data_IF_157783522770
#
_entry.id   IF_157783522770
#
_cell.length_a   1.000
_cell.length_b   1.000
_cell.length_c   1.000
_cell.angle_alpha   90.00
_cell.angle_beta   90.00
_cell.angle_gamma   90.00
#
_symmetry.space_group_name_H-M   'P 1'
#
loop_
_entity.id
_entity.type
_entity.pdbx_description
1 polymer ?
#
# COMPACT_ATOMS: atom_id res chain seq x y z
N UNK A 1 -14.52 10.68 -19.08
CA UNK A 1 -14.45 12.16 -18.58
C UNK A 1 -12.84 12.02 -18.39
N UNK A 2 -12.39 12.96 -19.02
CA UNK A 2 -10.46 12.81 -18.97
C UNK A 2 -10.43 13.12 -17.86
N UNK A 3 -9.66 11.81 -17.24
CA UNK A 3 -9.23 11.68 -15.66
C UNK A 3 -8.05 12.93 -15.33
N UNK A 4 -9.00 13.83 -14.46
CA UNK A 4 -7.96 15.21 -13.81
C UNK A 4 -7.28 14.83 -13.00
N UNK A 5 -5.66 14.41 -12.78
CA UNK A 5 -4.76 14.36 -11.69
C UNK A 5 -5.55 15.08 -10.25
N UNK A 6 -5.33 14.85 -9.53
CA UNK A 6 -5.61 15.14 -8.57
C UNK A 6 -4.22 15.90 -7.46
N UNK A 7 -4.38 16.31 -6.07
CA UNK A 7 -2.81 16.58 -5.67
C UNK A 7 -2.83 18.14 -5.37
N UNK A 8 -1.42 17.91 -4.38
CA UNK A 8 -0.77 18.61 -3.96
C UNK A 8 -0.65 20.79 -4.39
N UNK A 9 -1.57 21.54 -5.01
CA UNK A 9 -1.49 22.56 -5.84
C UNK A 9 -1.57 21.68 -7.25
N UNK A 10 -2.39 20.83 -7.44
CA UNK A 10 -2.17 20.00 -8.85
C UNK A 10 -1.09 19.63 -9.44
N UNK A 11 0.13 19.25 -8.06
CA UNK A 11 0.84 18.50 -8.41
C UNK A 11 0.58 16.83 -7.81
N UNK A 12 0.53 16.25 -8.69
CA UNK A 12 0.19 14.37 -8.35
C UNK A 12 1.42 14.03 -7.60
N UNK A 13 2.44 14.33 -7.44
CA UNK A 13 3.71 13.81 -6.78
C UNK A 13 4.31 14.76 -6.55
N UNK A 14 5.55 14.79 -5.43
CA UNK A 14 6.30 15.50 -4.81
C UNK A 14 7.23 15.03 -4.67
N UNK A 15 8.73 15.69 -5.10
CA UNK A 15 9.92 14.99 -4.79
C UNK A 15 10.18 15.63 -3.36
N UNK A 16 10.11 14.96 -1.97
CA UNK A 16 10.65 15.43 -1.06
C UNK A 16 12.29 15.36 -0.57
N UNK A 17 13.04 15.07 -1.34
CA UNK A 17 14.52 14.71 -1.61
C UNK A 17 15.09 16.04 -0.80
N UNK A 18 14.95 17.43 -1.90
CA UNK A 18 14.83 18.67 -0.86
C UNK A 18 14.86 19.14 0.80
N UNK A 19 13.96 17.57 0.97
CA UNK A 19 13.05 18.61 2.83
C UNK A 19 13.30 17.22 4.07
N UNK A 20 13.93 16.12 3.16
CA UNK A 20 14.46 15.08 3.92
C UNK A 20 15.45 14.67 3.80
N UNK A 21 16.53 14.43 4.53
CA UNK A 21 17.84 14.14 4.41
C UNK A 21 17.86 12.69 4.13
N UNK A 22 18.32 11.95 2.46
CA UNK A 22 18.26 10.64 2.51
C UNK A 22 20.01 10.53 2.28
N UNK A 23 20.95 10.83 2.84
CA UNK A 23 22.60 10.14 2.85
C UNK A 23 22.62 9.05 3.42
N UNK A 24 21.57 8.94 4.36
CA UNK A 24 21.99 7.08 5.34
C UNK A 24 20.96 6.27 3.86
N UNK A 25 20.52 6.33 2.98
CA UNK A 25 19.90 5.91 2.31
C UNK A 25 20.52 4.34 1.78
N UNK A 26 22.08 4.81 1.72
CA UNK A 26 22.97 3.35 1.14
C UNK A 26 22.81 2.63 2.41
N UNK A 27 23.06 2.69 3.67
CA UNK A 27 22.95 1.81 5.12
C UNK A 27 21.46 1.28 5.25
N UNK A 28 20.47 1.89 5.02
CA UNK A 28 18.97 1.75 4.99
C UNK A 28 18.95 0.41 3.88
N UNK A 29 18.96 0.51 2.51
CA UNK A 29 19.19 -0.55 1.68
C UNK A 29 19.64 -1.93 2.06
N UNK A 30 20.72 -1.60 2.45
CA UNK A 30 21.60 -2.79 3.02
C UNK A 30 20.75 -3.38 4.31
N UNK A 31 20.76 -2.39 4.77
CA UNK A 31 19.95 -3.25 6.70
C UNK A 31 18.40 -3.63 5.99
N UNK A 32 17.43 -3.30 5.26
CA UNK A 32 16.51 -3.73 4.89
C UNK A 32 16.17 -5.22 3.58
N UNK A 33 17.41 -5.13 2.96
CA UNK A 33 17.68 -6.19 2.15
C UNK A 33 18.43 -7.47 2.86
N UNK A 34 19.08 -7.44 4.13
CA UNK A 34 19.06 -8.59 4.75
C UNK A 34 18.04 -8.91 5.63
N UNK A 35 17.28 -7.71 6.17
CA UNK A 35 16.58 -8.43 7.27
C UNK A 35 15.25 -8.53 6.62
N UNK A 36 14.69 -8.94 5.64
CA UNK A 36 13.65 -9.02 4.84
C UNK A 36 14.19 -10.81 4.54
N UNK A 37 15.61 -10.96 4.64
CA UNK A 37 15.82 -12.30 4.48
C UNK A 37 16.04 -13.06 6.08
N UNK A 38 15.65 -12.78 6.76
CA UNK A 38 15.34 -12.98 8.47
C UNK A 38 14.09 -13.09 8.85
N UNK A 39 13.13 -12.05 8.61
CA UNK A 39 11.95 -12.06 9.05
C UNK A 39 11.03 -12.63 7.95
N UNK A 40 9.82 -13.12 8.96
CA UNK A 40 8.34 -13.42 8.13
C UNK A 40 8.16 -12.80 7.32
N UNK A 41 8.20 -12.74 5.85
CA UNK A 41 7.52 -11.59 4.96
C UNK A 41 6.74 -12.18 4.56
N UNK A 42 5.94 -13.49 4.81
CA UNK A 42 4.46 -13.71 4.41
C UNK A 42 3.39 -12.92 4.74
N UNK A 43 2.58 -12.94 3.84
CA UNK A 43 1.18 -12.03 4.01
C UNK A 43 0.56 -12.01 5.77
N UNK A 44 1.33 -10.70 6.45
CA UNK A 44 0.53 -10.66 6.87
C UNK A 44 -0.97 -10.73 7.23
N UNK A 45 -1.68 -11.53 7.36
CA UNK A 45 -3.18 -11.60 6.98
C UNK A 45 -4.11 -10.79 7.27
N UNK A 46 -3.50 -9.78 7.51
CA UNK A 46 -4.60 -8.59 8.32
C UNK A 46 -4.72 -7.85 7.30
N UNK A 47 -4.40 -7.44 6.39
CA UNK A 47 -4.79 -6.78 5.30
C UNK A 47 -4.94 -7.24 3.44
N UNK A 48 -5.19 -8.39 3.45
CA UNK A 48 -5.03 -9.00 2.18
C UNK A 48 -6.34 -8.52 1.37
N UNK A 49 -7.38 -8.18 1.99
CA UNK A 49 -8.49 -7.30 0.87
C UNK A 49 -8.37 -6.29 0.22
N UNK A 50 -7.53 -5.44 1.08
CA UNK A 50 -7.06 -4.25 0.84
C UNK A 50 -4.95 -4.18 -0.24
N UNK A 51 -5.24 -5.37 -0.76
CA UNK A 51 -3.78 -5.74 -1.11
C UNK A 51 -4.36 -6.20 -2.44
N UNK A 52 -5.46 -6.91 -2.46
CA UNK A 52 -5.80 -7.51 -3.54
C UNK A 52 -6.68 -6.72 -4.35
N UNK A 53 -6.22 -6.53 -5.98
CA UNK A 53 -7.38 -5.19 -7.08
C UNK A 53 -7.79 -6.51 -7.66
N UNK A 54 -8.89 -5.40 -7.88
CA UNK A 54 -9.24 -6.00 -9.91
C UNK A 54 -9.06 -5.03 -10.54
N UNK A 55 -8.70 -5.41 -12.06
CA UNK A 55 -8.21 -4.23 -12.53
C UNK A 55 -9.43 -3.24 -13.31
N UNK A 56 -8.72 -2.03 -13.10
CA UNK A 56 -10.11 -1.21 -13.50
C UNK A 56 -11.04 -1.23 -14.64
N UNK A 57 -10.09 -1.99 -15.76
CA UNK A 57 -10.96 -2.20 -16.90
C UNK A 57 -11.88 -3.58 -17.01
N UNK A 58 -11.64 -4.36 -15.96
CA UNK A 58 -12.48 -5.44 -15.67
C UNK A 58 -13.62 -4.79 -14.96
N UNK A 59 -13.95 -3.92 -14.67
CA UNK A 59 -14.71 -2.91 -13.71
C UNK A 59 -15.26 -1.74 -14.27
N UNK A 60 -15.52 -1.35 -15.37
CA UNK A 60 -15.87 -0.36 -16.12
C UNK A 60 -14.99 1.18 -15.46
N UNK A 61 -13.90 1.07 -15.41
CA UNK A 61 -12.48 1.50 -14.98
C UNK A 61 -12.77 2.32 -13.12
N UNK A 62 -13.64 1.63 -12.26
CA UNK A 62 -13.41 1.57 -11.26
C UNK A 62 -12.77 0.88 -10.56
N UNK A 63 -12.31 1.38 -9.23
CA UNK A 63 -11.18 0.47 -8.34
C UNK A 63 -12.05 -0.37 -7.53
N UNK A 64 -11.79 -2.06 -7.87
CA UNK A 64 -12.33 -2.66 -7.06
C UNK A 64 -11.28 -3.18 -6.00
N UNK A 65 -11.72 -4.00 -5.03
CA UNK A 65 -10.59 -4.66 -4.01
C UNK A 65 -11.19 -5.99 -3.62
N UNK A 66 -10.50 -7.15 -3.29
CA UNK A 66 -11.07 -8.49 -3.25
C UNK A 66 -12.09 -8.40 -2.54
N UNK A 67 -12.71 -7.62 -2.01
CA UNK A 67 -14.54 -7.75 -1.90
C UNK A 67 -14.95 -7.49 -2.52
N UNK A 68 -14.94 -6.74 -3.50
CA UNK A 68 -15.78 -6.72 -4.64
C UNK A 68 -16.34 -7.99 -4.96
N UNK A 69 -15.03 -8.85 -5.18
CA UNK A 69 -15.19 -10.02 -5.70
C UNK A 69 -16.04 -10.95 -5.07
N UNK A 70 -15.73 -11.09 -3.89
CA UNK A 70 -16.41 -11.61 -2.59
C UNK A 70 -18.09 -11.30 -2.99
N UNK A 71 -18.65 -9.93 -2.87
CA UNK A 71 -19.52 -9.55 -3.10
C UNK A 71 -20.85 -10.16 -3.59
N UNK A 72 -19.78 -9.94 -5.15
CA UNK A 72 -20.72 -10.59 -6.38
C UNK A 72 -20.71 -12.30 -6.33
N UNK A 73 -19.93 -12.99 -5.42
CA UNK A 73 -20.21 -14.35 -5.78
C UNK A 73 -21.48 -14.90 -5.73
N UNK A 74 -22.03 -15.89 -5.79
CA UNK A 74 -22.84 -16.86 -6.06
C UNK A 74 -22.85 -17.65 -5.13
N UNK A 75 -24.28 -18.19 -4.48
CA UNK A 75 -24.10 -19.11 -3.26
C UNK A 75 -23.57 -19.89 -3.47
N UNK A 76 -23.05 -21.09 -4.70
CA UNK A 76 -21.81 -21.81 -4.51
C UNK A 76 -20.90 -21.73 -4.61
N UNK A 77 -20.52 -20.12 -5.24
CA UNK A 77 -18.97 -19.81 -5.46
C UNK A 77 -18.43 -19.82 -3.89
N UNK A 78 -19.41 -18.50 -3.13
CA UNK A 78 -19.16 -19.07 -1.43
C UNK A 78 -19.02 -19.90 -0.84
N UNK A 79 -19.60 -20.98 -1.01
CA UNK A 79 -19.21 -22.35 -0.27
C UNK A 79 -18.10 -22.85 -0.47
N UNK A 80 -17.16 -22.67 -2.26
CA UNK A 80 -16.50 -23.16 -2.57
C UNK A 80 -15.21 -22.44 -1.68
N UNK A 81 -15.70 -21.05 -1.63
CA UNK A 81 -14.84 -19.93 -0.94
C UNK A 81 -14.52 -20.03 0.45
N UNK A 82 -16.01 -20.69 1.31
CA UNK A 82 -15.78 -20.66 2.65
C UNK A 82 -14.74 -21.96 3.18
N UNK A 83 -14.61 -23.13 2.12
CA UNK A 83 -14.39 -24.16 2.07
C UNK A 83 -12.90 -24.12 1.71
N UNK A 84 -12.24 -23.07 1.91
CA UNK A 84 -11.10 -22.81 1.68
C UNK A 84 -10.85 -21.81 3.07
N UNK A 85 -11.02 -21.76 3.98
CA UNK A 85 -10.76 -21.00 5.07
C UNK A 85 -10.12 -22.00 5.92
N UNK A 86 -9.64 -21.72 7.36
CA UNK A 86 -8.89 -23.00 8.29
C UNK A 86 -9.69 -23.58 9.25
N UNK A 87 -10.91 -23.00 9.12
CA UNK A 87 -12.58 -23.12 10.04
C UNK A 87 -13.65 -23.31 8.96
N UNK A 88 -13.95 -23.80 7.99
CA UNK A 88 -15.20 -23.66 7.22
C UNK A 88 -16.71 -24.40 7.87
N UNK A 89 -16.20 -24.82 8.65
CA UNK A 89 -17.87 -25.11 9.50
C UNK A 89 -18.23 -23.75 10.28
N UNK A 90 -17.60 -22.45 10.29
CA UNK A 90 -18.17 -21.72 11.10
C UNK A 90 -19.06 -20.76 10.35
N UNK A 91 -19.20 -21.07 9.05
CA UNK A 91 -19.47 -19.81 7.91
C UNK A 91 -20.73 -20.79 7.45
N UNK A 92 -21.67 -19.78 7.41
CA UNK A 92 -22.87 -20.21 6.19
C UNK A 92 -23.36 -19.31 5.59
N UNK A 93 -24.28 -19.63 5.00
CA UNK A 93 -25.07 -18.87 3.77
C UNK A 93 -25.28 -17.67 4.42
N UNK A 94 -26.31 -17.52 5.90
CA UNK A 94 -26.84 -16.42 6.67
C UNK A 94 -25.90 -15.63 6.94
N UNK A 95 -24.79 -15.73 7.35
CA UNK A 95 -23.98 -15.13 7.71
C UNK A 95 -23.12 -14.34 6.87
N UNK A 96 -22.92 -14.69 5.40
CA UNK A 96 -22.37 -14.01 4.39
C UNK A 96 -22.39 -12.29 4.33
N UNK A 97 -23.16 -11.52 4.55
CA UNK A 97 -23.56 -10.07 4.83
C UNK A 97 -22.69 -9.73 6.09
N UNK A 98 -22.80 -10.64 7.26
CA UNK A 98 -22.07 -10.38 8.25
C UNK A 98 -20.20 -10.21 8.30
N UNK A 99 -20.07 -11.84 7.56
CA UNK A 99 -18.78 -11.83 7.32
C UNK A 99 -17.81 -11.24 6.98
N UNK A 100 -16.63 -10.43 7.11
CA UNK A 100 -15.94 -9.42 7.19
C UNK A 100 -14.25 -10.10 6.59
N UNK A 101 -14.53 -11.11 5.54
CA UNK A 101 -12.56 -11.55 4.69
C UNK A 101 -12.27 -10.71 4.87
N UNK A 102 -10.97 -10.69 5.16
CA UNK A 102 -9.29 -9.66 4.58
C UNK A 102 -9.45 -8.83 5.80
N UNK A 103 -10.21 -8.68 6.71
CA UNK A 103 -10.40 -7.92 7.91
C UNK A 103 -9.05 -8.66 8.58
N UNK A 104 -8.29 -7.63 9.44
CA UNK A 104 -6.59 -7.86 9.72
C UNK A 104 -7.65 -8.56 11.22
N UNK A 105 -8.33 -8.15 11.78
CA UNK A 105 -8.93 -8.61 13.58
C UNK A 105 -9.80 -9.92 13.33
N UNK A 106 -10.56 -10.12 12.16
CA UNK A 106 -11.89 -10.70 12.15
C UNK A 106 -10.92 -12.49 11.18
N UNK A 107 -11.12 -12.39 9.34
CA UNK A 107 -11.25 -13.39 8.93
C UNK A 107 -10.15 -12.64 8.10
N UNK A 108 -8.47 -13.03 8.12
CA UNK A 108 -7.99 -12.52 6.86
C UNK A 108 -7.94 -13.99 5.73
N UNK A 109 -7.50 -13.64 4.50
CA UNK A 109 -7.84 -14.93 3.68
C UNK A 109 -6.37 -15.94 4.12
N UNK A 110 -6.92 -17.10 3.19
CA UNK A 110 -5.90 -17.79 3.59
C UNK A 110 -5.39 -18.04 1.57
N UNK A 111 -4.39 -18.33 1.88
CA UNK A 111 -3.23 -18.51 0.73
C UNK A 111 -4.12 -18.97 -0.71
N UNK A 112 -5.07 -20.38 -0.25
CA UNK A 112 -6.35 -21.03 -1.14
C UNK A 112 -7.35 -19.97 -1.47
N UNK A 113 -7.45 -18.96 -0.65
CA UNK A 113 -8.69 -18.18 -0.59
C UNK A 113 -7.81 -17.42 -1.62
N UNK A 114 -7.37 -16.80 -1.62
CA UNK A 114 -6.22 -15.78 -2.89
C UNK A 114 -6.26 -16.38 -4.13
N UNK A 115 -6.09 -17.43 -3.89
CA UNK A 115 -5.53 -18.15 -5.51
C UNK A 115 -6.77 -17.94 -6.17
N UNK A 116 -8.01 -18.36 -5.37
CA UNK A 116 -9.54 -18.88 -5.70
C UNK A 116 -9.90 -17.49 -6.48
N UNK A 117 -9.81 -16.63 -5.63
CA UNK A 117 -9.95 -14.80 -6.05
C UNK A 117 -9.42 -14.70 -7.38
N UNK A 118 -8.32 -15.06 -7.46
CA UNK A 118 -6.99 -14.53 -8.54
C UNK A 118 -7.75 -15.18 -9.49
N UNK A 119 -7.63 -16.86 -9.70
CA UNK A 119 -8.46 -17.79 -10.79
C UNK A 119 -9.58 -17.35 -11.21
N UNK A 120 -10.60 -17.43 -10.14
CA UNK A 120 -11.85 -16.79 -10.57
C UNK A 120 -12.08 -15.69 -10.84
N UNK A 121 -11.86 -14.76 -10.27
CA UNK A 121 -12.46 -13.73 -9.96
C UNK A 121 -11.35 -12.69 -10.44
N UNK A 122 -10.25 -12.60 -11.23
CA UNK A 122 -9.22 -12.25 -11.94
C UNK A 122 -8.59 -11.32 -11.00
N UNK A 123 -8.71 -11.46 -9.84
CA UNK A 123 -7.56 -10.31 -8.40
C UNK A 123 -6.88 -10.81 -8.51
N UNK A 124 -5.73 -9.46 -9.09
CA UNK A 124 -4.41 -9.40 -8.78
C UNK A 124 -3.75 -8.64 -6.93
N UNK A 125 -3.02 -9.88 -6.26
CA UNK A 125 -2.23 -9.88 -5.67
C UNK A 125 -0.83 -9.36 -5.69
N UNK A 126 -0.57 -8.04 -6.31
CA UNK A 126 1.02 -7.35 -6.93
C UNK A 126 1.82 -8.11 -5.25
N UNK A 127 1.58 -7.12 -4.09
CA UNK A 127 2.16 -6.99 -3.07
C UNK A 127 2.89 -8.52 -1.98
N UNK A 128 3.81 -9.33 -2.64
CA UNK A 128 4.18 -10.45 -2.23
C UNK A 128 5.03 -10.15 -0.94
N UNK A 129 5.79 -9.00 -0.75
CA UNK A 129 6.28 -9.19 0.44
C UNK A 129 5.60 -7.81 1.18
N UNK A 130 5.22 -8.07 2.40
CA UNK A 130 4.21 -6.88 3.34
C UNK A 130 5.00 -6.98 4.68
N UNK A 131 5.86 -6.14 5.39
CA UNK A 131 6.47 -6.41 6.43
C UNK A 131 5.66 -4.29 7.48
N UNK A 132 5.01 -4.88 8.24
CA UNK A 132 4.85 -3.91 9.21
C UNK A 132 6.18 -3.38 10.17
N UNK A 133 6.48 -2.56 9.74
CA UNK A 133 7.63 -1.75 10.86
C UNK A 133 6.64 -1.28 12.14
N UNK A 134 5.38 -1.04 12.16
CA UNK A 134 4.74 -0.32 12.99
C UNK A 134 3.84 -1.36 13.27
N UNK A 135 3.68 -1.46 14.82
CA UNK A 135 2.05 -2.72 15.15
C UNK A 135 0.86 -1.92 14.49
N UNK A 136 0.23 -2.40 13.97
CA UNK A 136 -1.36 -1.54 13.67
C UNK A 136 -2.11 -2.89 13.35
N UNK A 137 -3.23 -2.94 13.95
CA UNK A 137 -4.00 -3.77 14.03
C UNK A 137 -5.24 -3.37 13.25
N UNK A 138 -5.60 -2.44 12.02
CA UNK A 138 -6.32 -1.64 11.24
C UNK A 138 -5.44 -1.04 10.51
N UNK A 139 -5.59 -1.65 8.53
CA UNK A 139 -5.21 -0.70 7.61
C UNK A 139 -5.86 0.75 7.46
N UNK A 140 -7.05 0.96 7.74
CA UNK A 140 -7.41 2.06 7.87
C UNK A 140 -7.36 3.01 8.82
N UNK A 141 -6.42 2.88 10.26
CA UNK A 141 -6.44 3.74 11.03
C UNK A 141 -4.85 4.50 10.79
N UNK A 142 -4.46 4.77 9.42
CA UNK A 142 -2.95 5.30 8.88
C UNK A 142 -2.46 6.38 9.69
N UNK A 143 -3.97 6.76 10.10
CA UNK A 143 -3.84 8.68 10.79
C UNK A 143 -3.31 9.06 11.96
N UNK A 144 -3.64 7.63 12.76
CA UNK A 144 -3.20 7.79 14.28
C UNK A 144 -2.11 7.14 14.98
N UNK A 145 -1.63 7.68 15.63
CA UNK A 145 -0.03 6.81 16.29
C UNK A 145 -0.91 6.13 17.63
N UNK A 146 -1.58 6.67 18.36
CA UNK A 146 -2.13 6.42 19.62
C UNK A 146 -2.02 4.75 19.96
N UNK A 147 -1.43 4.87 21.13
CA UNK A 147 -1.34 3.18 20.91
C UNK A 147 -0.34 2.06 20.19
N UNK A 148 -0.01 3.01 19.44
CA UNK A 148 0.99 1.90 18.31
C UNK A 148 2.34 2.25 18.73
N UNK A 149 2.91 1.47 18.52
CA UNK A 149 4.57 1.04 18.70
C UNK A 149 5.07 0.32 17.47
N UNK A 150 6.27 1.01 17.49
CA UNK A 150 7.50 -0.23 16.31
C UNK A 150 7.72 -1.39 16.64
N UNK A 151 7.32 -2.79 16.11
CA UNK A 151 7.42 -3.84 16.35
C UNK A 151 8.83 -4.27 17.07
N UNK A 152 8.83 -4.55 18.11
CA UNK A 152 10.27 -5.48 18.91
C UNK A 152 11.37 -6.06 17.89
N UNK A 153 10.81 -6.60 16.71
CA UNK A 153 11.52 -7.26 15.92
C UNK A 153 11.80 -6.22 14.74
N UNK A 154 10.81 -5.47 14.41
CA UNK A 154 11.43 -4.18 13.45
C UNK A 154 12.36 -3.19 13.96
N UNK A 155 12.37 -3.31 15.61
CA UNK A 155 13.80 -2.22 16.33
C UNK A 155 15.11 -3.18 16.15
N UNK A 156 14.85 -4.51 16.30
CA UNK A 156 15.77 -5.31 16.18
C UNK A 156 16.43 -5.56 14.78
N UNK A 157 15.96 -6.14 13.77
CA UNK A 157 16.51 -5.98 12.67
C UNK A 157 16.35 -4.84 11.34
N UNK A 158 15.50 -3.99 11.73
CA UNK A 158 15.31 -2.57 11.02
C UNK A 158 15.91 -1.24 11.81
N UNK A 159 17.08 -1.71 12.70
CA UNK A 159 17.08 -0.20 13.80
C UNK A 159 17.48 1.28 12.93
N UNK A 160 17.89 1.32 12.37
CA UNK A 160 18.30 1.89 11.24
C UNK A 160 17.14 2.61 10.16
N UNK A 161 16.58 2.13 9.81
CA UNK A 161 15.14 2.51 9.37
C UNK A 161 14.21 2.74 9.95
N UNK A 162 13.76 1.77 11.39
CA UNK A 162 13.15 3.10 12.25
C UNK A 162 13.65 3.60 12.81
N UNK A 163 14.83 4.45 13.06
CA UNK A 163 15.41 5.44 13.54
C UNK A 163 15.21 6.51 12.39
N UNK A 164 15.42 6.05 11.20
CA UNK A 164 14.95 7.16 10.00
C UNK A 164 13.74 7.53 9.83
N UNK A 165 12.67 6.36 10.46
CA UNK A 165 11.66 7.03 9.79
C UNK A 165 10.76 7.49 11.18
N UNK A 166 11.27 7.51 12.62
CA UNK A 166 11.35 8.24 13.64
C UNK A 166 11.55 9.69 13.41
N UNK A 167 13.03 9.96 12.61
CA UNK A 167 12.72 11.13 12.35
C UNK A 167 12.20 12.03 11.24
N UNK A 168 11.55 11.38 10.86
CA UNK A 168 10.54 12.05 9.36
C UNK A 168 9.47 13.25 10.57
N UNK A 169 9.06 13.88 9.41
CA UNK A 169 8.51 14.98 10.09
C UNK A 169 7.03 14.95 10.49
N UNK A 170 6.84 13.95 10.86
CA UNK A 170 5.62 13.50 11.24
C UNK A 170 5.18 14.23 13.04
N UNK A 171 3.87 14.61 13.19
CA UNK A 171 3.58 14.78 14.34
C UNK A 171 2.75 13.54 15.39
N UNK A 172 2.29 12.76 14.44
CA UNK A 172 2.07 10.85 14.46
C UNK A 172 2.70 10.18 13.77
N UNK A 173 2.67 8.84 13.65
CA UNK A 173 3.03 7.86 12.81
C UNK A 173 1.75 7.16 13.00
N UNK A 174 1.08 7.24 11.86
CA UNK A 174 0.11 5.77 12.73
C UNK A 174 0.49 4.25 11.49
N UNK A 175 0.82 4.38 10.38
CA UNK A 175 1.33 3.23 9.55
C UNK A 175 2.92 3.38 9.45
N UNK A 176 3.80 2.53 9.20
CA UNK A 176 4.91 1.91 8.56
C UNK A 176 5.00 0.71 7.89
N UNK A 177 5.09 0.77 6.87
CA UNK A 177 5.21 -0.70 5.91
C UNK A 177 6.27 -0.69 5.15
N UNK A 178 6.65 -1.87 4.82
CA UNK A 178 7.69 -2.36 3.41
C UNK A 178 6.90 -3.02 2.42
N UNK A 179 6.53 -2.53 1.38
CA UNK A 179 6.11 -3.15 0.50
C UNK A 179 7.07 -4.19 -0.80
N UNK A 180 7.51 -5.39 -0.70
CA UNK A 180 8.17 -5.68 -2.01
C UNK A 180 7.54 -6.34 -3.11
N UNK A 181 7.90 -6.44 -4.45
CA UNK A 181 7.16 -7.39 -5.71
C UNK A 181 8.60 -8.01 -6.19
N UNK A 182 8.07 -9.10 -6.53
CA UNK A 182 9.02 -10.07 -6.86
C UNK A 182 9.76 -9.59 -8.69
N UNK A 183 10.40 -10.27 -8.73
CA UNK A 183 10.86 -10.31 -10.18
C UNK A 183 9.43 -10.38 -10.88
N UNK A 184 9.17 -9.77 -12.33
CA UNK A 184 8.57 -9.57 -13.14
C UNK A 184 7.08 -9.82 -12.51
N UNK A 185 6.81 -9.39 -11.10
CA UNK A 185 5.60 -8.48 -10.69
C UNK A 185 5.22 -7.39 -11.10
N UNK A 186 4.43 -6.87 -11.16
CA UNK A 186 3.85 -5.49 -10.97
C UNK A 186 2.72 -5.08 -10.32
N UNK A 187 2.44 -3.69 -9.73
CA UNK A 187 0.87 -3.53 -9.36
C UNK A 187 0.37 -2.46 -10.32
N UNK A 188 -1.04 -3.58 -10.89
CA UNK A 188 -1.57 -2.51 -12.04
C UNK A 188 -2.04 -1.48 -11.77
N UNK A 189 -2.56 -0.99 -12.47
CA UNK A 189 -3.36 0.52 -12.54
C UNK A 189 -4.48 0.66 -11.36
N UNK A 190 -4.29 0.89 -10.49
CA UNK A 190 -5.55 1.23 -9.27
C UNK A 190 -5.29 2.64 -8.81
N UNK A 191 -6.47 3.25 -7.96
CA UNK A 191 -6.41 3.69 -6.98
C UNK A 191 -6.55 3.62 -5.73
N UNK A 192 -6.42 4.12 -4.57
CA UNK A 192 -6.11 3.51 -2.99
C UNK A 192 -8.13 3.96 -2.50
N UNK A 193 -8.35 4.72 -3.48
CA UNK A 193 -10.06 5.81 -2.98
C UNK A 193 -10.17 6.33 -3.97
N UNK A 194 -11.93 6.95 -3.72
CA UNK A 194 -12.81 7.74 -5.09
C UNK A 194 -11.76 9.23 -4.36
N UNK A 195 -12.17 9.37 -5.36
CA UNK A 195 -11.54 11.11 -5.87
C UNK A 195 -12.71 11.84 -5.29
N UNK A 196 -13.20 13.12 -4.13
CA UNK A 196 -14.37 13.34 -3.92
C UNK A 196 -14.57 12.63 -2.58
N UNK A 197 -13.92 11.32 -2.57
CA UNK A 197 -14.73 10.67 -0.85
C UNK A 197 -14.10 11.62 -0.08
N UNK A 198 -14.54 11.96 1.76
CA UNK A 198 -14.65 13.12 2.13
C UNK A 198 -13.12 12.70 2.95
N UNK A 199 -12.04 11.66 2.24
CA UNK A 199 -10.86 11.73 3.04
C UNK A 199 -9.78 12.93 2.81
N UNK A 200 -9.60 13.27 3.70
CA UNK A 200 -8.22 14.25 3.23
C UNK A 200 -7.12 14.11 2.74
N UNK A 201 -6.57 14.50 2.14
CA UNK A 201 -5.45 14.17 1.63
C UNK A 201 -4.11 13.18 2.05
N UNK A 202 -3.56 12.18 1.60
CA UNK A 202 -2.86 11.18 2.35
C UNK A 202 -1.96 11.97 2.79
N UNK A 203 -1.49 12.26 4.07
CA UNK A 203 0.00 12.37 4.54
C UNK A 203 0.55 11.39 4.85
N UNK A 204 1.58 11.27 3.64
CA UNK A 204 2.95 9.98 3.49
C UNK A 204 3.84 10.23 3.09
N UNK A 205 4.57 9.66 3.48
CA UNK A 205 6.05 9.55 2.55
C UNK A 205 6.35 8.27 2.21
N UNK A 206 6.67 8.17 1.29
CA UNK A 206 7.40 6.94 0.57
C UNK A 206 8.55 6.90 -0.34
N UNK A 207 9.49 6.12 0.36
CA UNK A 207 10.68 6.33 0.20
C UNK A 207 11.23 4.72 -0.83
N UNK A 208 12.69 4.26 -1.38
CA UNK A 208 12.69 4.06 -2.11
C UNK A 208 14.44 3.72 -1.97
N UNK A 209 15.37 3.24 -0.88
CA UNK A 209 16.74 3.53 -0.98
C UNK A 209 17.82 2.87 -2.14
N UNK A 210 17.16 2.11 -2.79
CA UNK A 210 17.42 1.59 -3.79
C UNK A 210 17.00 2.19 -4.82
N UNK A 211 17.12 2.73 -6.01
CA UNK A 211 16.30 2.66 -7.07
C UNK A 211 16.08 2.07 -7.89
N UNK A 212 15.02 2.14 -8.46
CA UNK A 212 14.38 0.52 -9.37
C UNK A 212 12.61 0.26 -8.83
N UNK A 213 12.36 0.82 -7.88
CA UNK A 213 10.51 0.68 -7.62
C UNK A 213 10.17 1.60 -9.00
N UNK A 214 9.47 1.43 -10.03
CA UNK A 214 8.92 2.21 -11.23
C UNK A 214 7.65 2.87 -10.72
N UNK A 215 7.82 3.07 -9.52
CA UNK A 215 6.13 3.89 -9.32
C UNK A 215 5.48 5.03 -10.39
N UNK A 216 4.36 4.53 -11.20
CA UNK A 216 4.36 5.38 -11.76
C UNK A 216 2.37 5.85 -11.52
N UNK A 217 2.31 7.19 -12.21
CA UNK A 217 0.79 7.44 -12.39
C UNK A 217 0.38 8.20 -13.50
N UNK A 218 -0.72 7.40 -13.48
CA UNK A 218 -1.56 8.05 -15.10
C UNK A 218 -3.24 8.15 -15.18
N UNK A 219 -3.11 8.96 -16.08
CA UNK A 219 -4.54 9.83 -15.97
C UNK A 219 -5.86 8.89 -16.38
N UNK A 220 -5.32 8.36 -17.66
CA UNK A 220 -6.58 7.01 -18.03
C UNK A 220 -5.61 6.10 -18.76
N UNK A 221 -6.11 4.67 -18.97
CA UNK A 221 -5.41 4.05 -19.55
C UNK A 221 -4.80 4.34 -20.97
N UNK A 222 -4.83 4.90 -21.75
CA UNK A 222 -4.45 5.24 -22.82
C UNK A 222 -3.39 6.38 -22.82
N UNK A 223 -3.70 7.25 -21.38
CA UNK A 223 -1.79 8.06 -21.44
C UNK A 223 -0.80 7.27 -20.99
N UNK A 224 0.50 8.38 -21.31
CA UNK A 224 1.44 7.47 -21.23
C UNK A 224 1.97 8.00 -19.55
N UNK A 225 2.70 6.83 -18.99
CA UNK A 225 2.62 6.47 -17.61
C UNK A 225 3.49 7.97 -16.74
N UNK A 226 3.47 9.07 -16.20
CA UNK A 226 4.69 9.34 -15.27
C UNK A 226 5.09 8.65 -14.17
N UNK A 227 6.69 8.45 -14.58
CA UNK A 227 7.54 7.71 -13.70
C UNK A 227 7.63 8.97 -12.18
N UNK A 228 7.39 8.33 -11.17
CA UNK A 228 8.62 8.95 -10.01
C UNK A 228 9.44 8.28 -9.66
N UNK A 229 10.48 9.80 -10.49
CA UNK A 229 12.07 9.12 -10.44
C UNK A 229 12.41 10.18 -8.69
N UNK A 230 12.05 9.78 -7.88
CA UNK A 230 12.84 10.17 -6.81
C UNK A 230 12.69 8.98 -5.75
N UNK A 231 13.81 9.70 -5.25
CA UNK A 231 14.40 8.48 -4.23
C UNK A 231 13.41 8.36 -2.71
N UNK A 232 12.66 9.51 -2.23
CA UNK A 232 11.87 10.32 -0.78
C UNK A 232 10.62 10.59 -2.29
N UNK A 233 9.35 10.57 -2.21
CA UNK A 233 7.96 11.32 -3.01
C UNK A 233 7.59 11.18 -1.82
N UNK A 234 5.98 12.15 -1.83
CA UNK A 234 4.84 12.19 -1.74
C UNK A 234 3.88 11.93 -2.84
N UNK A 235 3.23 11.35 -3.03
CA UNK A 235 2.14 11.17 -3.58
C UNK A 235 0.75 11.21 -3.69
N UNK A 236 -0.25 11.55 -4.60
CA UNK A 236 -1.60 11.13 -4.54
C UNK A 236 -2.21 10.02 -4.63
N UNK A 237 -2.38 8.93 -3.48
CA UNK A 237 -3.22 7.77 -3.60
C UNK A 237 -4.73 7.30 -4.06
N UNK A 238 -5.25 8.89 -4.33
CA UNK A 238 -6.75 9.16 -5.27
C UNK A 238 -6.42 9.17 -6.49
N UNK A 239 -5.32 9.41 -7.33
CA UNK A 239 -4.87 9.20 -8.69
C UNK A 239 -4.58 7.33 -8.90
N UNK A 240 -4.80 7.41 -10.29
CA UNK A 240 -4.57 6.27 -10.86
C UNK A 240 -3.24 5.86 -10.95
N UNK A 241 -2.23 4.70 -9.90
CA UNK A 241 -0.90 4.92 -9.73
C UNK A 241 -0.99 2.93 -10.25
N UNK A 242 0.32 2.56 -10.06
CA UNK A 242 0.73 1.02 -9.91
C UNK A 242 2.14 1.14 -10.04
N UNK A 243 3.00 -0.19 -10.16
CA UNK A 243 4.54 -0.50 -10.37
C UNK A 243 4.57 -1.00 -11.93
N UNK A 244 5.80 -0.47 -12.77
CA UNK A 244 5.81 -1.41 -13.59
C UNK A 244 6.79 -2.62 -13.24
N UNK A 245 6.76 -3.85 -14.00
CA UNK A 245 7.40 -4.61 -13.83
C UNK A 245 8.80 -4.08 -14.01
N UNK A 246 9.98 -5.18 -13.37
CA UNK A 246 11.23 -5.44 -13.25
C UNK A 246 11.74 -6.40 -13.07
N UNK A 247 12.88 -7.37 -13.72
CA UNK A 247 13.38 -8.77 -13.51
C UNK A 247 14.04 -8.87 -12.42
N UNK A 248 14.09 -7.92 -10.99
CA UNK A 248 14.57 -8.32 -9.94
C UNK A 248 13.56 -8.06 -8.77
N UNK A 249 13.83 -8.36 -7.32
CA UNK A 249 13.25 -7.99 -6.76
C UNK A 249 13.40 -6.24 -6.12
N UNK A 250 12.09 -5.83 -6.04
CA UNK A 250 11.98 -4.29 -5.12
C UNK A 250 11.34 -4.13 -4.11
N UNK A 251 11.60 -3.06 -3.97
CA UNK A 251 10.57 -2.20 -2.75
C UNK A 251 10.57 -1.09 -2.24
N UNK A 252 9.48 -0.87 -1.58
CA UNK A 252 9.71 0.45 -0.95
C UNK A 252 9.11 0.32 0.09
N UNK A 253 9.11 1.52 1.10
CA UNK A 253 8.48 1.91 2.64
C UNK A 253 7.80 2.93 2.59
N UNK A 254 6.47 2.62 3.13
CA UNK A 254 5.35 3.86 3.04
C UNK A 254 5.21 3.81 4.39
N UNK A 255 5.41 5.59 5.17
CA UNK A 255 5.00 5.83 6.30
C UNK A 255 3.49 7.00 6.22
N UNK A 256 2.14 6.80 6.69
CA UNK A 256 1.43 7.28 7.13
C UNK A 256 0.75 7.97 8.10
N UNK A 257 0.59 9.10 8.24
CA UNK A 257 0.47 9.51 9.65
C UNK A 257 -0.27 10.71 9.63
N UNK A 258 0.34 11.81 10.65
CA UNK A 258 -0.06 13.26 10.73
C UNK A 258 1.05 14.26 10.25
N UNK A 259 1.31 15.42 9.44
CA UNK A 259 2.76 15.49 8.92
C UNK A 259 2.43 17.23 10.25
N UNK A 260 4.00 17.19 10.65
CA UNK A 260 3.92 18.79 11.54
C UNK A 260 3.08 19.70 10.78
N UNK A 261 2.84 20.65 11.65
CA UNK A 261 2.40 21.94 10.52
C UNK A 261 3.47 22.67 9.76
N UNK A 262 4.84 22.58 10.42
CA UNK A 262 5.83 22.96 9.76
C UNK A 262 6.05 22.41 8.32
N UNK A 263 5.97 21.14 8.50
CA UNK A 263 6.20 20.27 7.15
C UNK A 263 5.41 20.07 6.47
N UNK A 264 4.24 19.97 6.90
CA UNK A 264 2.85 20.74 5.51
C UNK A 264 3.10 21.83 5.26
N UNK A 265 3.45 23.20 5.59
CA UNK A 265 3.89 24.13 4.91
C UNK A 265 5.13 24.55 4.02
N UNK A 266 6.15 23.23 4.25
CA UNK A 266 6.93 22.74 3.70
C UNK A 266 6.95 22.84 2.11
N UNK A 267 6.42 21.21 2.47
CA UNK A 267 5.59 20.47 1.31
C UNK A 267 4.92 22.14 0.12
N UNK A 268 3.73 22.19 0.83
CA UNK A 268 3.21 23.45 -0.22
C UNK A 268 4.38 24.28 -0.56
N UNK A 269 4.94 25.16 -0.20
CA UNK A 269 5.94 25.83 -0.78
C UNK A 269 6.93 25.70 -1.38
N UNK A 270 7.19 24.31 -1.26
CA UNK A 270 8.07 23.14 -2.45
C UNK A 270 7.58 23.24 -3.48
N UNK A 271 6.11 22.46 -3.36
CA UNK A 271 5.08 22.32 -4.65
C UNK A 271 4.99 23.71 -5.11
N UNK A 272 5.06 25.04 -4.97
CA UNK A 272 5.11 25.90 -5.31
C UNK A 272 5.96 26.42 -6.36
N UNK A 273 6.97 26.78 -6.01
CA UNK A 273 8.39 26.60 -5.97
C UNK A 273 8.70 26.09 -6.89
N UNK A 274 8.46 24.85 -7.79
CA UNK A 274 9.02 23.83 -8.28
C UNK A 274 8.12 24.06 -10.19
N UNK A 275 8.07 25.30 -10.63
CA UNK A 275 7.46 25.48 -12.01
C UNK A 275 8.52 25.40 -12.65
#
# INVERSE_FOLDING_TARGET
MSGRLWGIHGRPWIDLSPLIDTSGFAAIDREICRGLARVDVGMTGATLKWMGVVAPWQVDDEYRDAMWAVDEMTDEEWLDFVALTDEPGRFTLVDRAAIKFGDETDHPFTPAQMRLLTVRHGVYFPWKTCYHLLENDRWEDKHSGVGKAFAAEAEEVFPATVAFIRGLPFAEIGRAVIFGLEADDHAPLHRDSEPGSSLAVAQSVSFAPRAGKRLYLQNDADAAPTIIDAPVYWFNDMDYHGVLPDPWFRYSVRVDGVFTPAFARAIERHARGSR
#
